data_IF_005345305119
#
_entry.id   IF_005345305119
#
_cell.length_a   1.000
_cell.length_b   1.000
_cell.length_c   1.000
_cell.angle_alpha   90.00
_cell.angle_beta   90.00
_cell.angle_gamma   90.00
#
_symmetry.space_group_name_H-M   'P 1'
#
loop_
_entity.id
_entity.type
_entity.pdbx_description
1 polymer ?
#
# COMPACT_ATOMS: atom_id res chain seq x y z
N UNK A 1 -10.16 11.45 2.65
CA UNK A 1 -10.93 10.50 1.42
C UNK A 1 -9.50 9.83 1.15
N UNK A 2 -9.09 8.30 1.39
CA UNK A 2 -8.00 7.79 0.44
C UNK A 2 -8.12 7.61 -1.08
N UNK A 3 -6.71 7.68 -1.51
CA UNK A 3 -6.34 7.76 -2.73
C UNK A 3 -5.32 6.87 -2.82
N UNK A 4 -5.30 5.58 -3.74
CA UNK A 4 -4.84 4.90 -3.66
C UNK A 4 -3.59 5.06 -4.89
N UNK A 5 -2.10 4.16 -5.11
CA UNK A 5 -1.66 4.17 -5.85
C UNK A 5 -0.93 3.34 -6.35
N UNK A 6 -1.69 2.23 -7.89
CA UNK A 6 -1.57 1.11 -8.06
C UNK A 6 -0.59 1.31 -8.99
N UNK A 7 0.05 -0.23 -9.31
CA UNK A 7 0.85 -0.49 -10.49
C UNK A 7 0.37 -1.53 -11.64
N UNK A 8 -1.20 -1.83 -11.42
CA UNK A 8 -1.80 -2.40 -12.50
C UNK A 8 -3.37 -2.43 -12.34
N UNK A 9 -4.15 -2.56 -13.46
CA UNK A 9 -5.25 -2.91 -13.52
C UNK A 9 -6.26 -3.90 -12.30
N UNK A 10 -5.61 -5.00 -12.25
CA UNK A 10 -6.32 -5.93 -11.74
C UNK A 10 -5.74 -5.27 -9.85
N UNK A 11 -4.77 -4.40 -9.45
CA UNK A 11 -4.99 -4.18 -8.31
C UNK A 11 -5.98 -2.80 -7.71
N UNK A 12 -5.90 -1.92 -8.92
CA UNK A 12 -6.93 -1.13 -8.84
C UNK A 12 -8.69 -1.57 -9.10
N UNK A 13 -8.66 -2.60 -9.82
CA UNK A 13 -10.40 -3.10 -9.94
C UNK A 13 -10.44 -3.96 -8.56
N UNK A 14 -9.13 -4.39 -7.70
CA UNK A 14 -9.68 -5.41 -6.58
C UNK A 14 -9.93 -4.16 -4.63
N UNK A 15 -9.28 -2.86 -5.58
CA UNK A 15 -9.27 -1.59 -4.53
C UNK A 15 -10.78 -1.44 -4.35
N UNK A 16 -11.00 -1.17 -5.69
CA UNK A 16 -12.67 -0.58 -6.37
C UNK A 16 -13.77 -1.44 -5.74
N UNK A 17 -13.53 -2.88 -5.76
CA UNK A 17 -14.26 -3.72 -5.07
C UNK A 17 -14.10 -3.58 -3.54
N UNK A 18 -12.93 -3.11 -2.62
CA UNK A 18 -12.79 -2.93 -1.54
C UNK A 18 -13.82 -1.59 -1.16
N UNK A 19 -14.12 -1.10 -2.29
CA UNK A 19 -15.08 0.27 -1.64
C UNK A 19 -13.73 1.41 -1.87
N UNK A 20 -12.48 1.63 -2.09
CA UNK A 20 -11.57 2.77 -2.90
C UNK A 20 -12.26 3.49 -3.82
N UNK A 21 -12.62 4.67 -3.69
CA UNK A 21 -13.47 5.31 -4.68
C UNK A 21 -12.57 5.93 -5.74
N UNK A 22 -10.94 6.63 -5.63
CA UNK A 22 -9.51 7.47 -6.09
C UNK A 22 -9.04 6.33 -6.19
N UNK A 23 -8.68 5.63 -7.32
CA UNK A 23 -7.42 4.88 -7.45
C UNK A 23 -6.23 5.67 -9.06
N UNK A 24 -5.24 5.75 -8.67
CA UNK A 24 -4.75 6.06 -10.06
C UNK A 24 -3.60 4.86 -10.05
N UNK A 25 -3.57 4.17 -11.67
CA UNK A 25 -3.03 2.77 -11.80
C UNK A 25 -1.62 4.02 -12.79
N UNK A 26 -0.69 3.83 -11.71
CA UNK A 26 0.36 4.68 -12.00
C UNK A 26 1.41 4.11 -13.85
N UNK A 27 0.62 2.89 -14.11
CA UNK A 27 1.51 2.03 -14.94
C UNK A 27 0.87 2.86 -16.24
N UNK A 28 -0.42 3.05 -16.01
CA UNK A 28 -1.24 3.59 -17.25
C UNK A 28 -0.69 4.89 -17.96
N UNK A 29 -0.73 6.14 -16.77
CA UNK A 29 -0.39 6.91 -16.45
C UNK A 29 1.07 7.26 -16.54
N UNK A 30 2.15 6.23 -16.87
CA UNK A 30 3.33 6.59 -17.35
C UNK A 30 4.22 7.33 -16.26
N UNK A 31 4.24 7.64 -14.51
CA UNK A 31 4.57 8.78 -14.36
C UNK A 31 6.00 8.46 -14.53
N UNK A 32 7.16 9.41 -14.63
CA UNK A 32 8.75 9.18 -15.17
C UNK A 32 9.28 10.90 -14.06
N UNK A 33 9.15 10.26 -12.71
CA UNK A 33 10.06 11.30 -11.71
C UNK A 33 11.21 11.45 -11.73
N UNK A 34 11.92 10.88 -12.59
CA UNK A 34 13.36 11.10 -12.89
C UNK A 34 13.59 11.01 -14.42
N UNK A 35 14.09 12.36 -14.67
CA UNK A 35 14.82 12.08 -16.30
C UNK A 35 15.55 10.68 -16.20
N UNK A 36 16.60 11.08 -15.24
CA UNK A 36 17.86 10.47 -15.36
C UNK A 36 18.31 9.79 -14.06
N UNK A 37 19.43 8.96 -14.04
CA UNK A 37 19.50 8.68 -12.31
C UNK A 37 19.90 9.56 -11.24
N UNK A 38 20.07 11.31 -11.87
CA UNK A 38 20.53 11.81 -10.98
C UNK A 38 19.71 13.73 -11.13
N UNK A 39 18.71 13.20 -12.00
CA UNK A 39 17.94 14.50 -12.68
C UNK A 39 16.38 14.01 -12.04
N UNK A 40 15.92 14.79 -11.36
CA UNK A 40 14.20 14.55 -10.55
C UNK A 40 13.81 15.21 -12.04
N UNK A 41 12.17 14.64 -12.14
CA UNK A 41 11.25 15.78 -12.98
C UNK A 41 10.22 16.01 -12.33
N UNK A 42 10.65 17.54 -12.28
CA UNK A 42 9.37 18.39 -11.39
C UNK A 42 7.65 18.41 -12.21
N UNK A 43 7.93 18.00 -13.69
CA UNK A 43 6.81 18.59 -14.09
C UNK A 43 6.32 16.87 -14.38
N UNK A 44 6.83 15.73 -14.08
CA UNK A 44 5.83 14.66 -13.93
C UNK A 44 5.00 14.74 -12.41
N UNK A 45 5.69 15.70 -11.27
CA UNK A 45 5.19 16.02 -10.13
C UNK A 45 3.94 16.57 -10.36
N UNK A 46 4.13 17.83 -10.91
CA UNK A 46 3.29 18.82 -11.15
C UNK A 46 1.53 17.81 -12.21
N UNK A 47 2.09 16.95 -13.07
CA UNK A 47 1.41 16.16 -13.38
C UNK A 47 0.70 15.22 -12.23
N UNK A 48 1.42 14.70 -11.28
CA UNK A 48 0.69 13.94 -10.75
C UNK A 48 -0.13 14.62 -9.59
N UNK A 49 0.28 15.77 -9.27
CA UNK A 49 -0.79 16.24 -8.09
C UNK A 49 -2.04 17.90 -9.46
N UNK A 50 -2.13 17.61 -10.32
CA UNK A 50 -3.35 17.69 -11.60
C UNK A 50 -4.01 16.33 -10.99
N UNK A 51 -3.74 15.33 -11.27
CA UNK A 51 -4.34 14.42 -11.36
C UNK A 51 -5.25 13.88 -10.24
N UNK A 52 -4.22 14.46 -9.11
CA UNK A 52 -5.09 14.30 -7.67
C UNK A 52 -6.39 15.35 -7.80
N UNK A 53 -5.52 16.06 -7.61
CA UNK A 53 -6.33 17.55 -7.23
C UNK A 53 -8.04 17.38 -8.45
N UNK A 54 -7.77 17.04 -9.71
CA UNK A 54 -8.94 16.57 -10.86
C UNK A 54 -9.92 14.96 -9.78
N UNK A 55 -9.33 14.14 -9.92
CA UNK A 55 -10.38 13.37 -8.59
C UNK A 55 -10.67 13.91 -7.45
N UNK A 56 -10.25 14.63 -6.75
CA UNK A 56 -10.89 14.99 -5.13
C UNK A 56 -10.83 15.95 -4.72
N UNK A 57 -10.12 17.38 -5.48
CA UNK A 57 -9.83 19.05 -5.38
C UNK A 57 -9.16 19.67 -5.00
N UNK A 58 -8.35 18.71 -4.03
CA UNK A 58 -7.36 19.46 -3.27
C UNK A 58 -5.87 18.22 -3.79
N UNK A 59 -5.31 18.68 -2.60
CA UNK A 59 -3.75 18.02 -2.50
C UNK A 59 -3.68 17.32 -1.11
N UNK A 60 -3.58 16.06 -0.61
CA UNK A 60 -3.44 15.82 0.50
C UNK A 60 -2.88 15.94 1.57
N UNK A 61 -3.32 15.59 2.80
CA UNK A 61 -3.25 16.23 4.30
C UNK A 61 -1.95 15.40 4.20
N UNK A 62 -1.80 13.69 4.01
CA UNK A 62 -1.32 12.85 4.25
C UNK A 62 -0.79 12.05 3.27
N UNK A 63 0.62 12.15 2.73
CA UNK A 63 0.87 10.91 2.13
C UNK A 63 1.98 9.70 2.71
N UNK A 64 1.38 8.97 2.26
CA UNK A 64 2.11 7.42 3.01
C UNK A 64 3.29 6.91 2.11
N UNK A 65 4.45 7.02 2.34
CA UNK A 65 5.84 7.07 1.27
C UNK A 65 6.38 5.73 1.66
N UNK A 66 6.45 4.91 0.69
CA UNK A 66 6.65 3.76 0.94
C UNK A 66 8.24 3.54 -0.22
N UNK A 67 8.17 3.67 -1.40
CA UNK A 67 8.80 3.66 -2.10
C UNK A 67 10.83 4.05 -1.71
N UNK A 68 10.60 5.36 -1.33
CA UNK A 68 11.89 6.40 -0.96
C UNK A 68 12.10 6.91 -2.49
N UNK A 69 13.89 6.36 -2.39
CA UNK A 69 14.16 7.29 -3.56
C UNK A 69 13.34 7.64 -4.54
N UNK A 70 12.79 6.88 -5.34
CA UNK A 70 12.20 7.53 -6.68
C UNK A 70 10.42 7.92 -6.41
N UNK A 71 9.96 8.40 -5.69
CA UNK A 71 9.02 8.85 -5.31
C UNK A 71 8.89 10.17 -4.32
N UNK A 72 9.55 10.28 -3.30
CA UNK A 72 9.46 11.51 -2.37
C UNK A 72 9.66 12.45 -2.79
N UNK A 73 10.20 12.95 -3.94
CA UNK A 73 10.40 14.29 -4.17
C UNK A 73 9.11 14.76 -5.10
N UNK A 74 8.11 13.83 -5.67
CA UNK A 74 6.79 13.36 -5.84
C UNK A 74 5.57 13.94 -4.76
N UNK A 75 5.89 12.62 -3.66
CA UNK A 75 5.21 13.28 -2.41
C UNK A 75 5.74 14.37 -1.76
N UNK A 76 6.82 14.51 -2.30
CA UNK A 76 6.80 16.05 -0.49
C UNK A 76 6.18 16.95 -1.73
N UNK A 77 6.35 17.36 -2.97
CA UNK A 77 5.42 17.89 -3.63
C UNK A 77 3.93 17.83 -3.67
N UNK A 78 3.54 17.13 -3.70
CA UNK A 78 1.98 17.28 -3.86
C UNK A 78 1.10 17.02 -2.38
N UNK A 79 2.10 16.79 -0.97
CA UNK A 79 1.21 17.08 0.01
C UNK A 79 0.95 18.35 0.26
N UNK A 80 -0.63 18.52 0.78
CA UNK A 80 -0.82 19.81 1.19
C UNK A 80 0.21 20.97 1.67
N UNK A 81 -0.19 22.14 2.36
CA UNK A 81 0.42 23.01 2.99
C UNK A 81 -0.02 22.87 4.10
N UNK A 82 1.34 22.33 4.86
CA UNK A 82 1.02 22.14 6.49
C UNK A 82 0.98 20.62 6.80
N UNK A 83 0.51 19.87 5.53
CA UNK A 83 0.69 18.48 6.03
C UNK A 83 1.61 17.24 5.76
N UNK A 84 1.16 16.17 6.21
CA UNK A 84 2.81 15.50 6.62
C UNK A 84 2.91 14.34 5.71
N UNK A 85 4.25 13.63 5.41
CA UNK A 85 4.55 12.42 4.57
C UNK A 85 5.20 12.18 5.60
N UNK A 86 4.44 10.39 5.59
CA UNK A 86 4.84 9.19 6.19
C UNK A 86 5.81 7.82 5.81
N UNK A 87 6.83 8.32 6.03
CA UNK A 87 8.04 6.97 5.54
C UNK A 87 8.01 6.20 6.56
N UNK A 88 7.82 4.43 6.14
CA UNK A 88 8.13 3.52 6.44
C UNK A 88 9.08 2.42 5.60
N UNK A 89 9.61 2.83 4.74
CA UNK A 89 10.08 2.01 3.96
C UNK A 89 11.37 2.64 2.89
N UNK A 90 12.08 1.86 1.89
CA UNK A 90 13.41 2.62 1.00
C UNK A 90 13.39 1.92 0.43
N UNK A 91 12.26 0.70 -0.49
CA UNK A 91 12.58 0.06 -1.22
C UNK A 91 13.26 0.42 -3.15
N UNK A 92 13.16 0.97 -3.65
CA UNK A 92 13.83 1.87 -4.56
C UNK A 92 14.95 2.98 -3.91
N UNK A 93 16.21 3.05 -3.18
CA UNK A 93 16.77 3.42 -1.97
C UNK A 93 16.81 4.08 -0.97
N UNK A 94 17.47 4.21 -0.07
CA UNK A 94 17.61 4.85 0.96
C UNK A 94 18.50 6.02 0.82
N UNK A 95 18.85 6.51 -0.15
CA UNK A 95 19.49 8.03 0.12
C UNK A 95 18.01 8.79 -0.41
N UNK A 96 17.80 9.47 -0.14
CA UNK A 96 16.45 10.03 -0.52
C UNK A 96 17.04 11.83 -0.74
N UNK A 97 16.10 12.12 -2.10
CA UNK A 97 16.12 13.54 -2.42
C UNK A 97 15.12 14.03 -2.60
N UNK A 98 14.78 15.27 -2.76
CA UNK A 98 13.93 16.27 -2.97
C UNK A 98 13.79 17.83 -2.77
N UNK A 99 13.50 18.50 -3.35
CA UNK A 99 13.62 20.00 -3.56
C UNK A 99 13.20 20.54 -2.04
N UNK A 100 13.85 21.31 -1.26
CA UNK A 100 13.08 21.00 0.17
C UNK A 100 12.06 22.77 0.17
N UNK A 101 12.54 23.19 -1.08
CA UNK A 101 11.38 24.85 -0.91
C UNK A 101 10.12 24.31 -0.65
N UNK A 102 9.69 22.63 -1.23
CA UNK A 102 8.47 22.34 -1.15
C UNK A 102 8.27 22.14 0.20
N UNK A 103 9.10 21.49 0.68
CA UNK A 103 9.04 21.05 2.11
C UNK A 103 8.52 22.48 3.49
N UNK A 104 9.71 23.34 3.36
CA UNK A 104 10.40 24.46 4.32
C UNK A 104 9.21 25.71 4.10
N UNK A 105 8.77 25.97 2.79
CA UNK A 105 8.34 26.85 2.56
C UNK A 105 6.65 26.78 2.11
N UNK A 106 6.43 25.59 2.24
CA UNK A 106 4.67 24.69 2.91
C UNK A 106 4.70 24.90 4.00
N UNK A 107 5.59 24.42 4.88
CA UNK A 107 5.27 23.84 6.20
C UNK A 107 4.66 22.56 6.48
N UNK A 108 5.64 21.38 5.68
CA UNK A 108 5.23 20.24 5.83
C UNK A 108 5.89 19.24 6.98
N UNK A 109 5.68 18.29 7.17
CA UNK A 109 6.04 17.75 8.26
C UNK A 109 7.04 16.24 7.24
N UNK A 110 8.19 15.85 7.59
CA UNK A 110 8.45 13.87 7.52
C UNK A 110 8.22 13.18 8.76
N UNK A 111 7.59 12.30 8.59
CA UNK A 111 7.56 11.53 9.85
C UNK A 111 7.80 9.69 9.37
N UNK A 112 9.21 9.57 10.62
CA UNK A 112 9.52 8.02 10.30
C UNK A 112 8.80 7.19 11.15
N UNK A 113 7.74 6.11 10.52
CA UNK A 113 7.35 5.00 10.94
C UNK A 113 7.95 3.99 10.88
N UNK A 114 8.06 2.98 11.99
CA UNK A 114 9.33 1.92 12.00
C UNK A 114 8.80 1.07 13.50
N UNK A 115 8.49 -0.17 13.24
CA UNK A 115 7.56 -1.10 14.08
C UNK A 115 6.14 -0.60 14.64
N UNK A 116 5.16 -1.75 15.57
CA UNK A 116 4.74 -1.59 16.46
C UNK A 116 5.00 -2.29 17.84
N UNK A 117 4.72 -2.03 18.78
CA UNK A 117 5.26 -2.29 20.03
C UNK A 117 3.81 -3.54 20.07
N UNK A 118 4.32 -4.50 21.24
CA UNK A 118 2.90 -5.53 21.27
C UNK A 118 1.83 -5.17 21.60
N UNK A 119 1.28 -4.17 22.30
CA UNK A 119 0.04 -3.42 22.30
C UNK A 119 -0.80 -3.23 21.27
N UNK A 120 0.10 -2.67 20.56
CA UNK A 120 -0.57 -1.79 19.08
C UNK A 120 -0.39 -2.99 18.39
N UNK A 121 0.47 -3.93 17.94
CA UNK A 121 0.32 -5.57 17.18
C UNK A 121 -1.14 -5.86 17.98
N UNK A 122 -1.48 -6.16 19.23
CA UNK A 122 -2.39 -6.49 19.43
C UNK A 122 -3.79 -6.02 19.01
N UNK A 123 -3.66 -4.50 19.21
CA UNK A 123 -4.90 -3.86 18.81
C UNK A 123 -5.08 -4.46 17.23
N UNK A 124 -3.93 -4.17 16.32
CA UNK A 124 -4.36 -4.45 14.72
C UNK A 124 -4.89 -5.85 14.79
N UNK A 125 -4.28 -6.89 15.37
CA UNK A 125 -4.91 -8.01 14.95
C UNK A 125 -6.40 -8.02 15.65
N UNK A 126 -7.18 -7.35 16.77
CA UNK A 126 -8.59 -7.32 16.96
C UNK A 126 -8.94 -6.74 16.01
N UNK A 127 -8.01 -5.81 14.99
CA UNK A 127 -9.31 -5.00 14.18
C UNK A 127 -9.88 -6.11 13.17
N UNK A 128 -8.32 -7.20 12.71
CA UNK A 128 -9.08 -8.12 11.96
C UNK A 128 -9.50 -9.32 12.69
N UNK A 129 -10.04 -9.65 13.54
CA UNK A 129 -11.26 -10.54 14.65
C UNK A 129 -12.36 -10.04 14.35
N UNK A 130 -12.30 -8.42 14.73
CA UNK A 130 -13.75 -8.00 14.50
C UNK A 130 -14.23 -7.45 13.25
N UNK A 131 -13.49 -7.63 12.19
CA UNK A 131 -13.83 -7.68 10.78
C UNK A 131 -13.75 -6.24 9.86
N UNK A 132 -12.49 -5.60 11.13
CA UNK A 132 -12.89 -3.74 10.59
C UNK A 132 -11.71 -3.80 9.69
N UNK A 133 -10.66 -4.78 9.22
CA UNK A 133 -9.76 -4.79 8.69
C UNK A 133 -9.82 -6.61 7.86
N UNK A 134 -9.84 -6.42 6.25
CA UNK A 134 -9.62 -7.19 5.16
C UNK A 134 -8.06 -7.48 5.39
N UNK A 135 -8.12 -9.30 5.62
CA UNK A 135 -6.84 -9.20 5.41
C UNK A 135 -6.36 -10.15 4.12
N UNK A 136 -5.04 -8.95 3.73
CA UNK A 136 -4.77 -8.87 2.19
C UNK A 136 -4.55 -10.35 1.85
N UNK A 137 -4.42 -11.09 1.96
CA UNK A 137 -3.62 -12.60 2.19
C UNK A 137 -3.95 -13.25 1.05
N UNK A 138 -2.94 -13.49 0.39
CA UNK A 138 -3.33 -13.99 -1.35
C UNK A 138 -2.99 -15.35 -1.53
N UNK A 139 -1.86 -15.73 -0.61
CA UNK A 139 -1.58 -17.55 -0.70
C UNK A 139 -1.13 -17.71 0.84
N UNK A 140 -1.60 -18.82 1.35
CA UNK A 140 -1.04 -19.84 2.21
C UNK A 140 -0.21 -21.03 2.37
N UNK A 141 0.94 -20.62 3.03
CA UNK A 141 1.90 -22.04 2.93
C UNK A 141 1.96 -23.01 4.04
N UNK A 142 1.59 -24.57 4.29
CA UNK A 142 2.33 -25.09 5.19
C UNK A 142 4.08 -24.44 5.76
N UNK A 143 4.59 -24.83 6.95
CA UNK A 143 5.74 -23.98 7.31
C UNK A 143 7.03 -24.79 6.76
N UNK A 144 6.87 -26.19 6.05
CA UNK A 144 7.47 -27.04 5.59
C UNK A 144 8.03 -26.41 4.21
N UNK A 145 6.96 -25.75 3.58
CA UNK A 145 6.63 -25.00 2.35
C UNK A 145 7.38 -23.52 2.21
N UNK A 146 8.11 -22.95 3.42
CA UNK A 146 8.01 -21.57 3.94
C UNK A 146 9.18 -21.10 2.70
N UNK A 147 10.44 -21.73 1.99
CA UNK A 147 11.05 -21.51 1.04
C UNK A 147 10.34 -21.31 -0.28
N UNK A 148 9.37 -22.07 -0.43
CA UNK A 148 8.95 -21.67 -1.64
C UNK A 148 7.89 -20.36 -1.55
N UNK A 149 7.49 -19.94 -0.32
CA UNK A 149 6.78 -18.86 -0.05
C UNK A 149 7.61 -17.34 -0.52
N UNK A 150 9.08 -17.47 0.18
CA UNK A 150 9.73 -16.48 0.12
C UNK A 150 10.44 -16.67 -1.14
N UNK A 151 10.22 -17.83 -2.00
CA UNK A 151 11.01 -17.53 -3.46
C UNK A 151 9.50 -16.50 -3.80
N UNK A 152 8.52 -17.13 -4.26
CA UNK A 152 7.36 -16.33 -4.44
C UNK A 152 7.27 -14.82 -4.05
N UNK A 153 8.05 -14.69 -2.77
CA UNK A 153 7.80 -13.14 -2.52
C UNK A 153 9.37 -12.19 -3.08
N UNK A 154 10.11 -13.07 -2.99
CA UNK A 154 11.31 -12.36 -3.74
C UNK A 154 11.52 -12.40 -5.53
N UNK A 155 10.54 -13.24 -6.08
CA UNK A 155 10.26 -12.79 -7.41
C UNK A 155 9.02 -11.89 -7.67
N UNK A 156 8.96 -11.46 -6.92
CA UNK A 156 7.51 -10.50 -6.63
C UNK A 156 6.16 -11.37 -7.66
N UNK A 157 6.22 -12.03 -7.09
CA UNK A 157 4.86 -13.23 -7.94
C UNK A 157 3.45 -13.56 -6.88
N UNK A 158 3.69 -12.22 -5.69
CA UNK A 158 2.58 -12.18 -5.08
C UNK A 158 1.46 -10.98 -5.05
N UNK A 159 0.28 -10.80 -4.68
CA UNK A 159 -0.76 -9.82 -4.55
C UNK A 159 -1.20 -9.94 -3.33
N UNK A 160 -0.47 -8.77 -3.14
CA UNK A 160 -1.25 -8.57 -1.63
C UNK A 160 -0.17 -9.56 -0.31
N UNK A 161 -0.44 -10.63 0.93
CA UNK A 161 0.37 -10.97 1.84
C UNK A 161 0.13 -12.47 1.57
N UNK A 162 1.70 -12.99 1.74
CA UNK A 162 1.63 -14.69 1.74
C UNK A 162 1.71 -14.72 3.39
N UNK A 163 1.03 -15.39 3.45
CA UNK A 163 0.95 -16.36 4.71
C UNK A 163 1.71 -17.86 5.24
N UNK A 164 2.22 -17.97 6.61
CA UNK A 164 2.77 -19.21 6.63
C UNK A 164 2.11 -19.91 7.76
N UNK A 165 1.62 -21.14 7.57
CA UNK A 165 0.84 -21.89 9.26
C UNK A 165 1.96 -22.36 9.84
N UNK A 166 2.58 -21.57 10.91
CA UNK A 166 3.40 -22.84 11.86
C UNK A 166 2.57 -23.11 13.06
N UNK A 167 1.74 -23.11 13.87
CA UNK A 167 1.33 -23.61 14.96
C UNK A 167 -0.58 -23.56 14.93
N UNK A 168 -0.74 -23.32 13.86
CA UNK A 168 -2.31 -22.98 13.57
C UNK A 168 -2.74 -24.09 12.73
N UNK A 169 -3.83 -24.84 12.76
CA UNK A 169 -4.51 -25.90 12.48
C UNK A 169 -4.58 -25.69 10.55
N UNK A 170 -5.33 -24.44 10.43
CA UNK A 170 -5.97 -24.02 9.22
C UNK A 170 -5.90 -22.64 9.59
N UNK A 171 -5.72 -22.05 8.61
CA UNK A 171 -6.31 -20.52 8.00
C UNK A 171 -7.77 -20.39 8.51
N UNK A 172 -7.64 -19.06 9.27
CA UNK A 172 -9.38 -18.60 9.67
C UNK A 172 -9.59 -17.35 8.95
N UNK A 173 -8.63 -15.80 8.40
CA UNK A 173 -8.68 -15.20 8.27
C UNK A 173 -8.92 -13.60 9.01
N UNK A 174 -8.88 -14.44 10.39
CA UNK A 174 -8.94 -13.77 11.48
C UNK A 174 -10.14 -13.62 12.10
N UNK A 175 -11.40 -13.64 10.85
CA UNK A 175 -12.85 -13.62 11.54
C UNK A 175 -13.22 -15.25 11.94
N UNK A 176 -13.29 -15.37 13.10
CA UNK A 176 -13.73 -16.90 13.38
C UNK A 176 -15.23 -16.74 14.03
N UNK A 177 -15.56 -16.27 14.45
CA UNK A 177 -17.31 -16.09 14.19
C UNK A 177 -18.54 -15.83 13.33
N UNK A 178 -19.07 -16.95 13.40
CA UNK A 178 -19.48 -17.24 12.03
C UNK A 178 -20.86 -16.24 11.75
N UNK A 179 -21.31 -15.67 12.87
CA UNK A 179 -22.60 -14.28 12.66
C UNK A 179 -21.50 -13.40 11.74
N UNK A 180 -20.75 -12.96 12.53
CA UNK A 180 -19.21 -12.02 11.71
C UNK A 180 -19.22 -12.13 10.31
N UNK A 181 -18.77 -13.25 10.50
CA UNK A 181 -17.84 -13.84 8.87
C UNK A 181 -19.31 -13.70 7.62
N UNK A 182 -20.25 -14.06 8.19
CA UNK A 182 -21.53 -13.90 7.20
C UNK A 182 -21.33 -12.72 7.30
N UNK A 183 -21.20 -11.78 8.32
CA UNK A 183 -21.94 -10.30 7.73
C UNK A 183 -21.02 -9.52 6.95
N UNK A 184 -19.90 -9.74 7.25
CA UNK A 184 -18.47 -9.32 6.43
C UNK A 184 -18.56 -10.12 5.08
N UNK A 185 -18.87 -11.17 4.70
CA UNK A 185 -18.90 -12.08 3.66
C UNK A 185 -17.75 -12.29 2.90
N UNK A 186 -18.06 -14.03 2.82
CA UNK A 186 -16.40 -14.82 2.16
C UNK A 186 -15.67 -13.74 1.08
N UNK A 187 -16.61 -13.25 0.08
CA UNK A 187 -15.76 -12.57 -1.02
C UNK A 187 -15.03 -11.45 -0.61
N UNK A 188 -15.77 -10.66 0.00
CA UNK A 188 -14.59 -9.87 0.82
C UNK A 188 -13.25 -10.37 1.65
N UNK A 189 -13.78 -11.52 2.25
CA UNK A 189 -12.34 -12.18 3.04
C UNK A 189 -11.53 -12.58 1.74
N UNK A 190 -11.71 -13.11 0.90
CA UNK A 190 -10.87 -14.31 0.03
C UNK A 190 -10.37 -12.89 -1.24
N UNK A 191 -10.92 -11.59 -1.40
CA UNK A 191 -10.94 -10.84 -2.21
C UNK A 191 -9.00 -10.53 -3.00
N UNK A 192 -8.22 -11.04 -2.43
CA UNK A 192 -6.91 -11.16 -2.78
C UNK A 192 -6.20 -12.36 -2.42
N UNK A 193 -7.35 -13.27 -2.35
CA UNK A 193 -6.96 -14.95 -2.96
C UNK A 193 -6.91 -14.92 -4.45
N UNK A 194 -5.80 -15.35 -4.32
CA UNK A 194 -5.19 -16.19 -6.24
C UNK A 194 -6.55 -17.56 -6.40
N UNK A 195 -6.88 -16.86 -7.61
CA UNK A 195 -8.02 -17.78 -7.66
C UNK A 195 -6.81 -19.05 -8.32
N UNK A 196 -6.55 -20.25 -7.63
CA UNK A 196 -5.78 -21.36 -8.62
C UNK A 196 -6.54 -21.15 -9.79
N UNK A 197 -5.61 -21.47 -10.69
CA UNK A 197 -6.27 -21.67 -11.74
C UNK A 197 -6.19 -23.47 -11.88
N UNK A 198 -7.45 -23.55 -12.06
CA UNK A 198 -8.07 -25.28 -12.29
C UNK A 198 -7.54 -25.11 -14.17
N UNK A 199 -6.44 -25.97 -13.58
CA UNK A 199 -5.47 -26.89 -15.29
C UNK A 199 -6.70 -27.65 -15.48
#
# INVERSE_FOLDING_TARGET
MPIAVVSSESKAATLRELGVEHVINRAERDYRFWKDPTTQDESEWRRLGRDIRELVGEDPDIVFEHPGRSTMGASVFVTKRGGTIVTCAATSGYMIEYDNRHLWMRLKSIKGSHFANYREAWAANQALVDGRIVPPLSAVFPLERAGEATYEMHHNRHEGKVGILCAAPREGLGITDPELRARVGERRLTIFRRHDQED
#
